data_IF_899981057453
#
_entry.id   IF_899981057453
#
_cell.length_a   1.000
_cell.length_b   1.000
_cell.length_c   1.000
_cell.angle_alpha   90.00
_cell.angle_beta   90.00
_cell.angle_gamma   90.00
#
_symmetry.space_group_name_H-M   'P 1'
#
loop_
_entity.id
_entity.type
_entity.pdbx_description
1 polymer ?
#
# COMPACT_ATOMS: atom_id res chain seq x y z
N UNK A 1 -0.48 -0.83 -8.81
CA UNK A 1 -0.97 0.75 -7.79
C UNK A 1 -1.22 1.71 -8.35
N UNK A 2 -1.64 2.07 -9.84
CA UNK A 2 -2.02 3.10 -10.22
C UNK A 2 -3.91 2.55 -10.06
N UNK A 3 -4.38 1.61 -10.02
CA UNK A 3 -5.87 1.14 -10.01
C UNK A 3 -6.05 1.00 -8.57
N UNK A 4 -5.50 0.78 -7.47
CA UNK A 4 -5.69 1.19 -6.13
C UNK A 4 -5.96 2.46 -5.52
N UNK A 5 -4.83 2.87 -6.32
CA UNK A 5 -5.00 4.93 -6.02
C UNK A 5 -6.18 5.34 -6.90
N UNK A 6 -6.72 4.96 -7.75
CA UNK A 6 -7.62 5.08 -8.73
C UNK A 6 -9.06 4.78 -7.83
N UNK A 7 -8.77 4.08 -7.34
CA UNK A 7 -10.50 3.17 -6.30
C UNK A 7 -10.59 3.76 -5.18
N UNK A 8 -9.48 4.76 -4.70
CA UNK A 8 -9.73 4.96 -3.44
C UNK A 8 -9.87 6.75 -3.37
N UNK A 9 -9.14 7.41 -4.74
CA UNK A 9 -9.35 8.89 -4.73
C UNK A 9 -10.65 9.54 -5.79
N UNK A 10 -11.19 10.34 -4.99
CA UNK A 10 -12.37 10.56 -5.78
C UNK A 10 -12.80 11.41 -6.96
N UNK A 11 -10.91 11.57 -7.42
CA UNK A 11 -11.17 12.39 -8.96
C UNK A 11 -10.14 11.21 -10.09
N UNK A 12 -10.66 10.41 -10.17
CA UNK A 12 -10.79 10.04 -11.93
C UNK A 12 -11.50 9.07 -12.12
N UNK A 13 -12.85 8.73 -11.88
CA UNK A 13 -14.05 8.18 -12.86
C UNK A 13 -13.75 7.57 -14.08
N UNK A 14 -13.06 8.29 -15.00
CA UNK A 14 -12.74 7.91 -16.68
C UNK A 14 -11.67 6.74 -16.50
N UNK A 15 -11.00 6.02 -15.62
CA UNK A 15 -9.65 5.20 -16.09
C UNK A 15 -10.31 3.84 -15.56
N UNK A 16 -11.31 3.71 -14.66
CA UNK A 16 -11.97 2.70 -14.61
C UNK A 16 -12.72 2.18 -15.64
N UNK A 17 -12.33 1.03 -16.11
CA UNK A 17 -13.31 0.27 -17.48
C UNK A 17 -15.10 0.25 -16.59
N UNK A 18 -15.96 -0.20 -17.02
CA UNK A 18 -17.60 -0.51 -16.36
C UNK A 18 -17.25 -1.79 -15.84
N UNK A 19 -16.91 -2.09 -14.17
CA UNK A 19 -16.93 -3.16 -13.41
C UNK A 19 -18.30 -3.32 -13.31
N UNK A 20 -19.23 -2.64 -13.66
CA UNK A 20 -20.47 -2.47 -13.16
C UNK A 20 -21.29 -2.85 -14.21
N UNK A 21 -21.77 -4.02 -14.11
CA UNK A 21 -23.63 -4.67 -14.76
C UNK A 21 -23.35 -5.33 -15.67
N UNK A 22 -22.94 -6.28 -16.04
CA UNK A 22 -23.92 -7.49 -16.33
C UNK A 22 -23.95 -8.78 -15.92
N UNK A 23 -25.03 -8.81 -14.76
CA UNK A 23 -25.29 -9.44 -14.18
C UNK A 23 -27.12 -9.38 -13.95
N UNK A 24 -27.65 -8.25 -14.23
CA UNK A 24 -28.94 -7.91 -13.95
C UNK A 24 -30.06 -7.89 -14.71
N UNK A 25 -30.28 -8.44 -16.08
CA UNK A 25 -31.11 -8.36 -17.18
C UNK A 25 -32.35 -9.42 -16.31
N UNK A 26 -32.87 -8.36 -15.36
CA UNK A 26 -34.74 -8.79 -15.39
C UNK A 26 -35.11 -7.50 -15.07
N UNK A 27 -36.11 -7.19 -16.63
CA UNK A 27 -36.69 -6.41 -17.08
C UNK A 27 -38.16 -6.19 -16.09
N UNK A 28 -37.97 -4.50 -15.60
CA UNK A 28 -39.25 -3.66 -16.14
C UNK A 28 -39.04 -2.57 -15.37
N UNK A 29 -39.46 -1.20 -16.40
CA UNK A 29 -40.72 -0.29 -16.01
C UNK A 29 -40.06 1.13 -15.98
N UNK A 30 -39.81 2.25 -16.59
CA UNK A 30 -39.34 3.52 -16.28
C UNK A 30 -40.03 3.81 -15.11
N UNK A 31 -39.68 4.62 -14.08
CA UNK A 31 -40.54 6.09 -13.86
C UNK A 31 -38.85 7.28 -13.30
N UNK A 32 -38.66 8.36 -13.98
CA UNK A 32 -38.13 9.79 -13.32
C UNK A 32 -38.72 9.75 -11.82
N UNK A 33 -37.50 10.30 -11.07
CA UNK A 33 -37.53 11.59 -10.13
C UNK A 33 -36.67 12.11 -10.04
N UNK A 34 -35.84 13.25 -9.32
CA UNK A 34 -34.81 13.70 -9.27
C UNK A 34 -34.53 14.05 -7.55
N UNK A 35 -33.34 13.93 -6.87
CA UNK A 35 -33.07 14.80 -5.80
C UNK A 35 -32.57 13.85 -4.61
N UNK A 36 -30.89 13.93 -4.29
CA UNK A 36 -30.66 13.55 -3.12
C UNK A 36 -29.34 12.30 -3.40
N UNK A 37 -28.29 12.61 -3.52
CA UNK A 37 -27.43 11.41 -4.02
C UNK A 37 -26.43 11.42 -3.47
N UNK A 38 -26.27 12.09 -2.11
CA UNK A 38 -24.95 11.89 -1.11
C UNK A 38 -24.39 10.55 -0.73
N UNK A 39 -25.59 9.71 -0.43
CA UNK A 39 -25.37 8.32 0.08
C UNK A 39 -25.25 7.19 -1.06
N UNK A 40 -25.74 7.41 -2.26
CA UNK A 40 -25.90 6.45 -3.18
C UNK A 40 -24.19 5.95 -3.87
N UNK A 41 -23.22 7.14 -3.69
CA UNK A 41 -21.98 6.57 -4.03
C UNK A 41 -21.12 6.17 -3.27
N UNK A 42 -21.18 6.01 -2.25
CA UNK A 42 -20.21 5.70 -1.43
C UNK A 42 -20.42 3.85 -1.24
N UNK A 43 -22.02 3.39 -1.21
CA UNK A 43 -22.21 2.01 -1.28
C UNK A 43 -21.81 1.39 -2.76
N UNK A 44 -22.42 2.18 -4.18
CA UNK A 44 -21.27 1.74 -4.76
C UNK A 44 -19.91 1.41 -5.30
N UNK A 45 -19.31 2.31 -4.84
CA UNK A 45 -17.64 2.47 -4.55
C UNK A 45 -17.26 1.39 -3.68
N UNK A 46 -18.12 1.30 -2.74
CA UNK A 46 -17.10 0.06 -2.03
C UNK A 46 -17.64 -1.36 -2.58
N UNK A 47 -19.27 -1.50 -3.37
CA UNK A 47 -19.13 -2.67 -4.07
C UNK A 47 -17.98 -2.72 -5.13
N UNK A 48 -18.00 -1.97 -5.88
CA UNK A 48 -16.41 -1.76 -6.99
C UNK A 48 -15.34 -1.98 -6.72
N UNK A 49 -15.00 -1.65 -4.98
CA UNK A 49 -13.74 -2.16 -4.53
C UNK A 49 -13.62 -3.66 -3.89
N UNK A 50 -15.02 -3.94 -3.26
CA UNK A 50 -14.73 -5.32 -3.23
C UNK A 50 -14.61 -6.16 -4.24
N UNK A 51 -15.44 -6.04 -5.52
CA UNK A 51 -15.31 -6.97 -6.73
C UNK A 51 -13.92 -6.89 -6.64
N UNK A 52 -13.22 -6.35 -7.08
CA UNK A 52 -11.67 -5.69 -7.16
C UNK A 52 -11.14 -6.97 -6.42
N UNK A 53 -11.01 -6.50 -5.45
CA UNK A 53 -10.31 -7.36 -4.35
C UNK A 53 -10.35 -8.65 -4.63
N UNK A 54 -11.85 -9.33 -4.44
CA UNK A 54 -11.92 -10.59 -4.67
C UNK A 54 -11.25 -11.14 -5.98
N UNK A 55 -11.36 -9.69 -7.08
CA UNK A 55 -10.69 -10.91 -8.71
C UNK A 55 -8.88 -10.81 -8.77
N UNK A 56 -8.52 -9.69 -8.12
CA UNK A 56 -7.02 -9.41 -8.04
C UNK A 56 -6.11 -9.63 -6.30
N UNK A 57 -6.53 -10.53 -6.15
CA UNK A 57 -5.65 -11.19 -4.69
C UNK A 57 -4.54 -10.29 -4.52
N UNK A 58 -4.99 -8.70 -4.09
CA UNK A 58 -3.73 -8.18 -3.82
C UNK A 58 -2.82 -8.28 -3.05
N UNK A 59 -2.86 -8.89 -2.02
CA UNK A 59 -2.36 -9.05 -0.55
C UNK A 59 -0.86 -10.06 -0.79
N UNK A 60 -0.76 -10.53 -1.52
CA UNK A 60 0.24 -11.27 -1.89
C UNK A 60 1.46 -9.92 -2.55
N UNK A 61 1.75 -9.57 -3.47
CA UNK A 61 1.72 -8.37 -4.16
C UNK A 61 1.81 -7.81 -3.09
N UNK A 62 0.92 -6.69 -2.51
CA UNK A 62 1.41 -5.45 -1.64
C UNK A 62 2.38 -6.08 -0.27
N UNK A 63 2.20 -7.76 0.05
CA UNK A 63 2.77 -8.11 0.74
C UNK A 63 4.79 -8.30 0.32
N UNK A 64 5.27 -8.04 -0.47
CA UNK A 64 6.12 -8.39 -1.24
C UNK A 64 6.78 -6.67 -1.92
N UNK A 65 5.94 -6.57 -2.18
CA UNK A 65 6.24 -4.44 -2.32
C UNK A 65 7.02 -4.32 -0.88
N UNK A 66 6.19 -4.11 0.32
CA UNK A 66 6.51 -3.75 1.72
C UNK A 66 7.53 -3.99 1.74
N UNK A 67 8.43 -5.52 1.53
CA UNK A 67 9.48 -6.26 1.87
C UNK A 67 10.77 -5.90 1.36
N UNK A 68 10.43 -5.03 -0.23
CA UNK A 68 11.77 -5.09 -0.82
C UNK A 68 12.66 -4.22 -0.55
N UNK A 69 13.47 -3.98 -0.13
CA UNK A 69 14.68 -3.01 0.03
C UNK A 69 15.93 -2.76 -1.02
N UNK A 70 15.50 -3.04 -1.96
CA UNK A 70 16.31 -2.99 -3.28
C UNK A 70 15.66 -1.61 -4.36
N UNK A 71 14.37 -1.55 -3.81
CA UNK A 71 13.28 -0.48 -4.51
C UNK A 71 12.87 0.69 -3.57
N UNK A 72 13.77 1.81 -2.59
CA UNK A 72 12.84 2.50 -1.61
C UNK A 72 12.08 3.00 -2.09
N UNK A 73 11.78 3.79 -3.12
CA UNK A 73 10.84 4.52 -4.01
C UNK A 73 9.45 3.64 -4.12
N UNK A 74 9.53 2.43 -4.70
CA UNK A 74 8.60 1.45 -4.82
C UNK A 74 7.87 0.85 -3.09
N UNK A 75 8.60 0.79 -2.37
CA UNK A 75 8.36 0.52 -0.99
C UNK A 75 7.35 1.41 -0.69
N UNK A 76 8.14 2.83 -0.92
CA UNK A 76 7.66 3.94 -0.56
C UNK A 76 5.77 4.43 -1.06
N UNK A 77 5.99 4.40 -2.22
CA UNK A 77 4.27 4.23 -2.86
C UNK A 77 3.59 2.77 -2.28
N UNK A 78 4.32 2.00 -1.76
CA UNK A 78 3.45 0.98 -1.12
C UNK A 78 2.84 0.94 0.21
N UNK A 79 3.67 1.76 1.05
CA UNK A 79 3.17 2.08 1.89
C UNK A 79 2.08 2.72 2.14
N UNK A 80 2.48 4.09 0.88
CA UNK A 80 1.29 5.27 0.35
C UNK A 80 0.15 4.50 0.48
N UNK A 81 -0.53 3.81 -0.84
CA UNK A 81 -1.20 2.58 -1.11
C UNK A 81 -2.00 2.18 -0.03
N UNK A 82 -1.16 1.59 0.92
CA UNK A 82 -1.80 0.60 2.16
C UNK A 82 -2.42 1.46 2.94
N UNK A 83 -2.11 2.34 3.32
CA UNK A 83 -2.82 3.96 4.01
C UNK A 83 -3.59 4.01 2.86
N UNK A 84 -3.83 4.57 1.71
CA UNK A 84 -5.05 4.93 1.44
C UNK A 84 -5.84 3.80 1.07
N UNK A 85 -5.51 2.61 1.18
CA UNK A 85 -6.66 1.26 1.14
C UNK A 85 -7.20 1.28 2.62
N UNK A 86 -6.46 1.65 3.62
CA UNK A 86 -7.00 1.17 5.17
C UNK A 86 -7.76 2.38 5.30
N UNK A 87 -8.35 3.50 4.99
CA UNK A 87 -9.33 4.78 4.95
C UNK A 87 -11.04 3.88 4.44
N UNK A 88 -11.10 2.57 3.82
CA UNK A 88 -12.46 2.09 3.91
C UNK A 88 -12.28 0.69 4.90
N UNK A 89 -13.29 0.12 5.03
CA UNK A 89 -13.45 -1.03 5.68
C UNK A 89 -13.60 -2.25 4.43
N UNK A 90 -13.74 -2.80 3.50
CA UNK A 90 -13.19 -3.14 2.18
C UNK A 90 -11.98 -3.07 2.13
N UNK A 91 -10.83 -2.07 1.98
CA UNK A 91 -9.22 -2.22 1.69
C UNK A 91 -9.29 -2.13 2.99
N UNK A 92 -9.54 -2.07 3.87
CA UNK A 92 -8.65 -2.43 5.61
C UNK A 92 -8.58 -3.85 5.85
N UNK A 93 -9.35 -4.43 5.06
CA UNK A 93 -9.50 -6.13 5.27
C UNK A 93 -8.13 -6.60 4.60
N UNK A 94 -7.96 -5.93 3.30
CA UNK A 94 -6.96 -6.38 2.26
C UNK A 94 -5.64 -6.26 2.97
N UNK A 95 -5.57 -4.99 3.58
CA UNK A 95 -4.40 -4.62 4.45
C UNK A 95 -3.82 -5.30 5.38
N UNK A 96 -5.50 -5.97 6.06
CA UNK A 96 -5.08 -6.64 7.18
C UNK A 96 -4.43 -7.68 6.95
N UNK A 97 -5.03 -8.59 5.95
CA UNK A 97 -4.50 -10.23 5.31
C UNK A 97 -2.93 -9.96 4.83
N UNK A 98 -2.18 -8.14 4.13
CA UNK A 98 -0.85 -8.36 3.84
C UNK A 98 -0.32 -8.89 5.19
N UNK A 99 -0.81 -7.94 6.67
CA UNK A 99 -0.24 -7.85 7.68
C UNK A 99 0.00 -9.48 8.90
N UNK A 100 -1.29 -9.93 8.12
CA UNK A 100 -0.98 -11.45 8.39
C UNK A 100 0.61 -11.91 8.14
N UNK A 101 1.18 -11.70 7.24
CA UNK A 101 2.87 -12.47 6.85
C UNK A 101 3.52 -11.15 8.05
N UNK A 102 4.32 -12.03 8.41
CA UNK A 102 4.95 -11.82 9.66
C UNK A 102 6.40 -10.67 9.02
N UNK A 103 6.61 -10.80 8.01
CA UNK A 103 8.20 -10.61 7.15
C UNK A 103 7.18 -8.58 6.73
N UNK A 104 5.92 -8.07 6.40
CA UNK A 104 5.07 -7.42 6.15
C UNK A 104 4.91 -6.47 7.56
N UNK A 105 4.22 -7.35 8.89
CA UNK A 105 4.56 -7.06 10.12
C UNK A 105 5.62 -6.49 10.75
N UNK A 106 6.68 -6.86 10.43
CA UNK A 106 8.25 -6.47 10.60
C UNK A 106 8.36 -5.33 10.47
N UNK A 107 8.27 -5.16 8.90
CA UNK A 107 8.43 -4.52 7.82
C UNK A 107 7.81 -3.11 8.24
N UNK A 108 6.85 -3.08 8.65
CA UNK A 108 5.75 -2.13 9.44
C UNK A 108 6.67 -1.16 10.82
N UNK A 109 6.76 -2.23 11.57
CA UNK A 109 7.65 -1.89 12.86
C UNK A 109 8.57 -1.45 12.49
N UNK A 110 9.45 -1.24 11.44
CA UNK A 110 10.80 -1.06 10.74
C UNK A 110 10.32 0.58 10.32
N UNK A 111 9.40 0.55 9.18
CA UNK A 111 9.11 1.63 8.57
C UNK A 111 8.67 2.66 9.64
N UNK A 112 7.63 2.42 11.04
CA UNK A 112 7.73 3.09 12.07
C UNK A 112 8.52 3.65 12.98
N UNK A 113 9.58 2.36 13.33
CA UNK A 113 10.53 2.80 14.62
C UNK A 113 11.75 3.29 13.69
N UNK A 114 11.95 3.19 13.09
CA UNK A 114 12.87 2.96 12.33
C UNK A 114 14.10 1.83 12.83
N UNK A 115 13.77 1.01 13.89
CA UNK A 115 14.46 -0.25 14.36
C UNK A 115 14.49 -1.31 13.69
N UNK A 116 15.70 -1.96 12.68
CA UNK A 116 15.59 -3.41 12.41
C UNK A 116 15.47 -3.83 12.93
N UNK A 117 14.44 -5.37 12.88
CA UNK A 117 14.16 -6.32 13.66
C UNK A 117 15.38 -7.11 12.63
N UNK A 118 16.41 -7.75 13.57
CA UNK A 118 17.41 -8.64 12.88
C UNK A 118 16.87 -9.70 12.53
N UNK A 119 16.10 -10.21 11.28
CA UNK A 119 16.33 -11.36 10.69
C UNK A 119 17.39 -12.41 11.38
N UNK A 120 16.77 -13.53 12.14
CA UNK A 120 16.93 -14.82 12.05
C UNK A 120 17.48 -14.90 11.11
N UNK A 121 18.77 -15.79 11.03
CA UNK A 121 19.42 -16.10 9.60
C UNK A 121 18.84 -17.29 9.16
N UNK A 122 17.34 -17.45 8.93
CA UNK A 122 16.58 -18.44 8.64
C UNK A 122 16.10 -17.91 7.04
N UNK A 123 17.03 -18.13 6.20
CA UNK A 123 16.80 -18.40 4.46
C UNK A 123 15.60 -18.48 3.49
N UNK A 124 14.47 -17.45 4.04
CA UNK A 124 13.60 -17.24 2.85
C UNK A 124 13.99 -15.92 2.04
N UNK A 125 14.24 -14.89 1.92
CA UNK A 125 14.24 -13.44 1.45
C UNK A 125 15.78 -13.48 0.70
N UNK A 126 16.68 -14.26 0.20
CA UNK A 126 17.32 -14.73 -0.83
C UNK A 126 16.59 -15.30 -2.03
N UNK A 127 15.55 -16.48 -1.82
CA UNK A 127 15.28 -17.21 -2.63
C UNK A 127 13.95 -16.51 -3.69
N UNK A 128 13.36 -15.57 -3.50
CA UNK A 128 12.40 -14.70 -4.08
C UNK A 128 12.73 -13.65 -4.61
N UNK A 129 14.33 -13.15 -4.13
CA UNK A 129 14.58 -12.42 -5.01
C UNK A 129 15.68 -12.75 -6.73
N UNK A 130 16.10 -13.98 -6.51
CA UNK A 130 15.99 -15.21 -7.83
C UNK A 130 15.18 -14.79 -9.10
N UNK A 131 13.65 -14.97 -8.77
CA UNK A 131 12.72 -15.19 -9.61
C UNK A 131 12.51 -13.96 -10.37
N UNK A 132 12.79 -12.78 -9.97
CA UNK A 132 12.57 -11.63 -10.76
C UNK A 132 13.37 -11.73 -11.72
N UNK A 133 14.46 -12.22 -11.48
CA UNK A 133 16.22 -12.16 -12.62
C UNK A 133 15.83 -13.49 -13.61
N UNK A 134 15.04 -14.26 -13.17
CA UNK A 134 14.44 -15.26 -14.64
C UNK A 134 12.89 -15.49 -15.66
N UNK A 135 12.98 -13.83 -16.06
CA UNK A 135 12.74 -14.26 -17.48
C UNK A 135 13.62 -14.16 -18.17
N UNK A 136 13.10 -14.79 -19.17
CA UNK A 136 14.71 -15.52 -20.05
C UNK A 136 13.69 -13.71 -21.27
N UNK A 137 14.60 -13.19 -21.11
CA UNK A 137 15.30 -12.12 -22.12
C UNK A 137 15.72 -12.28 -22.97
N UNK A 138 15.04 -12.97 -24.13
CA UNK A 138 16.24 -13.56 -25.40
C UNK A 138 17.44 -12.32 -25.63
N UNK A 139 18.47 -13.14 -25.31
CA UNK A 139 19.79 -12.23 -25.42
C UNK A 139 20.07 -10.88 -26.69
N UNK A 140 19.13 -10.90 -27.25
CA UNK A 140 19.04 -10.06 -28.37
C UNK A 140 18.75 -9.18 -27.85
N UNK A 141 17.69 -8.81 -26.87
CA UNK A 141 17.04 -7.30 -26.12
C UNK A 141 18.11 -6.88 -25.31
N UNK A 142 18.96 -7.76 -24.52
CA UNK A 142 19.80 -7.00 -23.57
C UNK A 142 20.85 -6.63 -24.03
N UNK A 143 21.12 -7.10 -25.22
CA UNK A 143 22.23 -5.96 -26.16
C UNK A 143 21.54 -4.99 -26.55
N UNK A 144 20.38 -5.05 -27.26
CA UNK A 144 19.65 -3.70 -27.78
C UNK A 144 19.92 -2.22 -26.45
N UNK A 145 19.60 -2.96 -24.91
CA UNK A 145 19.76 -2.10 -24.02
C UNK A 145 20.73 -1.63 -23.32
N UNK A 146 22.10 -2.14 -23.49
CA UNK A 146 23.41 -1.77 -23.34
C UNK A 146 23.98 -0.70 -24.38
N UNK A 147 23.81 -0.42 -25.63
CA UNK A 147 23.57 0.06 -26.54
C UNK A 147 22.60 1.53 -26.29
N UNK A 148 21.71 1.63 -25.11
CA UNK A 148 20.95 3.10 -25.33
C UNK A 148 21.00 3.48 -23.27
N UNK A 149 21.85 2.75 -22.80
CA UNK A 149 22.34 3.48 -21.26
C UNK A 149 21.60 3.44 -20.35
N UNK A 150 20.16 2.71 -20.65
CA UNK A 150 19.13 2.25 -20.08
C UNK A 150 19.10 1.67 -18.44
N UNK A 151 20.31 1.47 -18.17
CA UNK A 151 20.21 1.25 -16.49
C UNK A 151 19.53 1.58 -16.02
N UNK A 152 18.55 1.41 -14.75
CA UNK A 152 17.71 2.01 -14.20
C UNK A 152 18.76 2.65 -12.93
N UNK A 153 18.80 4.28 -13.59
CA UNK A 153 19.70 5.57 -12.94
C UNK A 153 19.34 5.29 -11.16
N UNK A 154 19.73 4.58 -10.74
CA UNK A 154 19.65 4.16 -9.53
C UNK A 154 19.87 6.05 -8.78
N UNK A 155 18.69 6.22 -8.14
CA UNK A 155 18.53 7.96 -7.99
C UNK A 155 19.80 7.61 -7.18
N UNK A 156 21.30 8.42 -7.30
CA UNK A 156 21.97 8.77 -6.13
C UNK A 156 21.70 9.78 -5.58
N UNK A 157 21.35 9.41 -3.90
CA UNK A 157 21.23 10.17 -3.01
C UNK A 157 20.93 9.72 -1.59
N UNK A 158 21.75 9.59 -0.68
CA UNK A 158 21.78 9.17 0.24
C UNK A 158 20.40 10.23 0.96
N UNK A 159 20.49 11.47 0.87
CA UNK A 159 19.26 11.90 1.16
C UNK A 159 17.67 11.75 0.61
N UNK A 160 18.03 11.29 -0.62
CA UNK A 160 16.68 10.83 -0.96
C UNK A 160 15.89 9.25 -0.60
N UNK A 161 16.98 8.22 -0.04
CA UNK A 161 16.92 6.96 1.02
C UNK A 161 16.27 7.42 2.24
N UNK A 162 16.72 8.92 2.75
CA UNK A 162 16.21 9.66 3.78
C UNK A 162 15.12 9.93 3.60
N UNK A 163 14.59 11.03 2.79
CA UNK A 163 13.61 11.44 2.49
C UNK A 163 12.21 10.04 2.69
N UNK A 164 12.79 9.39 1.69
CA UNK A 164 11.83 8.09 1.54
C UNK A 164 11.82 7.47 2.63
N UNK A 165 12.52 7.10 3.78
CA UNK A 165 12.53 7.00 5.23
C UNK A 165 11.63 7.82 6.15
N UNK A 166 11.50 8.91 5.99
CA UNK A 166 10.72 10.07 6.50
C UNK A 166 9.23 9.41 5.94
N UNK A 167 9.42 9.56 4.55
CA UNK A 167 7.74 8.96 3.73
C UNK A 167 6.75 8.13 4.58
N UNK A 168 7.56 6.84 4.58
CA UNK A 168 7.39 5.79 4.52
C UNK A 168 7.04 5.54 5.50
N UNK A 169 7.56 6.33 7.11
CA UNK A 169 7.32 6.94 8.39
C UNK A 169 5.85 7.24 8.68
N UNK A 170 5.58 8.19 8.01
CA UNK A 170 4.65 9.16 7.91
C UNK A 170 3.01 8.27 7.46
N UNK A 171 3.18 7.34 6.11
CA UNK A 171 2.70 6.73 5.74
C UNK A 171 2.27 5.41 6.18
N UNK A 172 3.07 4.70 6.95
CA UNK A 172 2.59 3.36 8.03
C UNK A 172 2.50 4.17 9.32
N UNK A 173 2.33 5.23 9.43
CA UNK A 173 1.74 6.02 10.67
C UNK A 173 -0.28 6.20 10.36
N UNK A 174 0.07 6.82 9.35
CA UNK A 174 -1.64 7.09 8.82
C UNK A 174 -2.03 5.54 8.77
N UNK A 175 -1.62 4.72 8.04
CA UNK A 175 -1.95 3.18 7.82
C UNK A 175 -2.23 2.96 9.46
N UNK A 176 -1.78 3.10 10.49
CA UNK A 176 -1.79 2.10 11.69
C UNK A 176 -2.91 3.22 12.10
N UNK A 177 -3.57 4.29 12.11
CA UNK A 177 -4.53 4.92 12.12
C UNK A 177 -5.80 4.31 11.84
N UNK A 178 -5.39 4.40 10.62
CA UNK A 178 -6.72 4.13 9.27
C UNK A 178 -7.13 2.66 10.12
N UNK A 179 -6.62 1.70 10.50
CA UNK A 179 -6.63 0.57 10.58
C UNK A 179 -7.46 0.28 12.15
N UNK A 180 -6.94 0.88 13.04
CA UNK A 180 -7.49 1.40 14.08
C UNK A 180 -8.84 1.80 13.89
N UNK A 181 -9.24 2.99 12.87
CA UNK A 181 -10.15 3.43 13.25
C UNK A 181 -11.54 2.22 11.94
N UNK A 182 -10.84 2.22 10.80
CA UNK A 182 -12.16 0.96 10.26
C UNK A 182 -11.67 -0.50 10.04
N UNK A 183 -11.17 -1.47 10.90
CA UNK A 183 -11.09 -2.21 11.33
C UNK A 183 -10.71 -2.79 12.40
N UNK A 184 -11.34 -1.95 13.32
CA UNK A 184 -11.23 -2.35 15.38
C UNK A 184 -11.90 -3.44 15.37
N UNK A 185 -13.17 -3.66 15.20
CA UNK A 185 -13.97 -5.00 15.10
C UNK A 185 -13.50 -6.52 14.37
N UNK A 186 -12.36 -6.57 13.32
CA UNK A 186 -12.07 -7.03 12.86
C UNK A 186 -10.65 -7.94 13.33
N UNK A 187 -9.63 -6.99 13.85
CA UNK A 187 -8.63 -6.90 14.04
C UNK A 187 -8.45 -8.17 15.24
N UNK A 188 -7.82 -9.03 15.43
CA UNK A 188 -7.63 -9.55 16.73
C UNK A 188 -6.64 -8.84 17.82
N UNK A 189 -6.90 -8.87 19.00
CA UNK A 189 -6.44 -8.33 19.93
C UNK A 189 -4.96 -7.79 20.34
N UNK A 190 -4.09 -8.69 19.80
CA UNK A 190 -2.52 -8.66 19.84
C UNK A 190 -1.67 -7.84 18.55
N UNK A 191 -2.85 -7.37 17.12
CA UNK A 191 -2.79 -6.84 16.26
C UNK A 191 -3.39 -4.86 16.68
N UNK A 192 -4.12 -4.96 17.63
CA UNK A 192 -4.51 -3.68 18.02
C UNK A 192 -3.73 -3.22 18.90
N UNK A 193 -3.23 -4.17 19.53
CA UNK A 193 -2.05 -3.47 20.57
C UNK A 193 -1.15 -3.35 20.01
N UNK A 194 -0.71 -3.99 19.50
CA UNK A 194 0.88 -3.62 18.52
C UNK A 194 0.22 -2.08 17.47
N UNK A 195 -0.67 -2.00 16.86
CA UNK A 195 -0.83 -0.57 16.13
C UNK A 195 -0.81 0.26 16.74
N UNK A 196 -1.51 0.11 18.56
CA UNK A 196 -1.79 1.26 19.56
C UNK A 196 -0.16 1.85 19.75
N UNK A 197 0.44 0.55 19.77
CA UNK A 197 1.99 1.17 20.48
C UNK A 197 2.72 1.71 19.16
N UNK A 198 2.74 1.23 17.84
CA UNK A 198 3.10 2.04 17.26
C UNK A 198 2.67 3.20 16.34
N UNK A 199 1.85 3.64 17.05
CA UNK A 199 1.22 5.16 16.57
C UNK A 199 1.83 6.10 17.80
N UNK A 200 1.71 5.23 19.09
CA UNK A 200 2.20 6.32 20.17
C UNK A 200 3.88 6.63 19.64
N UNK A 201 4.29 5.04 19.79
CA UNK A 201 5.90 5.28 19.50
C UNK A 201 6.31 6.29 18.31
N UNK A 202 5.82 6.47 16.93
CA UNK A 202 5.89 6.99 15.73
C UNK A 202 5.33 8.72 15.77
N UNK A 203 4.24 8.52 16.65
CA UNK A 203 3.92 9.78 16.49
C UNK A 203 4.97 11.24 17.21
N UNK A 204 5.57 9.89 18.48
CA UNK A 204 6.68 11.24 19.49
C UNK A 204 7.94 10.90 18.76
N UNK A 205 8.65 9.88 18.00
CA UNK A 205 9.42 10.30 16.80
C UNK A 205 9.10 11.19 15.97
N UNK A 206 8.13 11.40 15.11
CA UNK A 206 7.89 12.12 14.19
C UNK A 206 7.68 14.04 14.96
N UNK A 207 7.34 13.92 16.22
CA UNK A 207 7.63 15.16 16.49
C UNK A 207 9.39 15.68 16.64
N UNK A 208 9.50 14.58 17.16
CA UNK A 208 11.27 14.53 17.88
C UNK A 208 12.21 15.23 16.51
N UNK A 209 11.40 14.82 15.30
CA UNK A 209 12.19 14.49 14.10
C UNK A 209 12.09 16.25 13.64
N UNK A 210 10.85 16.78 13.82
CA UNK A 210 10.41 17.84 13.32
C UNK A 210 10.69 19.38 14.29
N UNK A 211 11.02 19.28 15.14
CA UNK A 211 11.77 19.72 16.22
C UNK A 211 13.49 20.07 15.95
N UNK A 212 13.98 19.22 15.45
CA UNK A 212 15.28 18.95 14.89
C UNK A 212 15.59 19.87 13.44
N UNK A 213 14.75 19.73 12.50
CA UNK A 213 14.37 20.82 11.29
C UNK A 213 14.00 22.07 11.58
N UNK A 214 13.36 22.17 11.98
CA UNK A 214 13.49 23.74 13.06
C UNK A 214 14.47 24.53 13.21
N UNK A 215 15.09 25.36 12.66
CA UNK A 215 16.26 26.34 12.85
C UNK A 215 15.65 27.21 14.37
N UNK A 216 16.51 27.39 14.75
CA UNK A 216 16.33 27.76 16.41
C UNK A 216 16.09 29.75 15.82
N UNK A 217 15.15 29.96 16.25
CA UNK A 217 14.65 31.16 15.90
C UNK A 217 15.12 32.46 16.55
#
# INVERSE_FOLDING_TARGET
MALCRALHSSAVLDVLPDWDQKDSQSDSGQALEEGGGASHGEADDSGRRSLFYEKHRLSGALTFLVTLQKWPTLRSEAWFILALMSRSTDGAAVVDAVLEVQAATDALVEAVTGRRVPENEAGSTKQMQELADTCPVDDATASLASGLQLEPQQADGAEQKANMTKADRENALVLCTELLRNGEGRLPPPRLNLLRSLVKEGTELVVADRAREQPPT
#
